data_IF_331544220462
#
_entry.id   IF_331544220462
#
_cell.length_a   1.000
_cell.length_b   1.000
_cell.length_c   1.000
_cell.angle_alpha   90.00
_cell.angle_beta   90.00
_cell.angle_gamma   90.00
#
_symmetry.space_group_name_H-M   'P 1'
#
loop_
_entity.id
_entity.type
_entity.pdbx_description
1 polymer ?
#
# COMPACT_ATOMS: atom_id res chain seq x y z
N UNK A 1 -6.37 -25.55 -15.32
CA UNK A 1 -7.98 -26.12 -16.34
C UNK A 1 -8.91 -26.12 -15.07
N UNK A 2 -9.89 -25.20 -14.35
CA UNK A 2 -10.91 -25.33 -14.18
C UNK A 2 -11.71 -23.94 -14.61
N UNK A 3 -12.64 -24.34 -15.22
CA UNK A 3 -13.67 -23.00 -15.62
C UNK A 3 -14.23 -23.05 -15.08
N UNK A 4 -14.83 -21.69 -14.21
CA UNK A 4 -15.91 -21.28 -13.27
C UNK A 4 -16.37 -20.55 -14.25
N UNK A 5 -18.14 -20.93 -13.75
CA UNK A 5 -19.19 -20.45 -14.88
C UNK A 5 -19.37 -18.94 -14.69
N UNK A 6 -19.54 -18.23 -15.66
CA UNK A 6 -19.72 -16.52 -15.50
C UNK A 6 -21.27 -16.19 -15.30
N UNK A 7 -22.21 -15.94 -14.14
CA UNK A 7 -23.10 -16.25 -14.06
C UNK A 7 -23.51 -14.06 -14.49
N UNK A 8 -24.35 -13.94 -14.88
CA UNK A 8 -24.56 -12.23 -15.76
C UNK A 8 -25.13 -11.64 -14.18
N UNK A 9 -24.34 -10.12 -14.59
CA UNK A 9 -25.47 -8.75 -14.19
C UNK A 9 -26.84 -8.97 -14.97
N UNK A 10 -28.05 -8.21 -14.10
CA UNK A 10 -29.10 -8.44 -14.75
C UNK A 10 -29.14 -6.77 -14.13
N UNK A 11 -28.63 -5.53 -14.80
CA UNK A 11 -29.05 -4.46 -14.45
C UNK A 11 -30.49 -4.49 -15.05
N UNK A 12 -31.44 -3.65 -13.79
CA UNK A 12 -33.05 -3.99 -13.82
C UNK A 12 -32.63 -2.17 -13.64
N UNK A 13 -32.84 -1.38 -14.83
CA UNK A 13 -32.97 -0.18 -14.33
C UNK A 13 -34.59 0.55 -15.07
N UNK A 14 -35.52 1.32 -13.83
CA UNK A 14 -36.50 1.38 -14.21
C UNK A 14 -36.45 3.10 -13.21
N UNK A 15 -36.31 4.56 -13.87
CA UNK A 15 -36.65 5.32 -14.84
C UNK A 15 -37.99 6.19 -14.54
N UNK A 16 -37.07 7.52 -13.66
CA UNK A 16 -38.30 8.14 -13.08
C UNK A 16 -39.46 8.89 -14.21
N UNK A 17 -40.67 9.29 -13.38
CA UNK A 17 -41.87 9.52 -14.31
C UNK A 17 -41.94 10.91 -14.32
N UNK A 18 -41.82 11.57 -15.45
CA UNK A 18 -42.30 12.96 -15.92
C UNK A 18 -43.47 12.77 -16.89
N UNK A 19 -44.58 13.48 -16.59
CA UNK A 19 -46.04 13.56 -17.96
C UNK A 19 -45.86 15.08 -18.01
N UNK A 20 -45.81 14.98 -19.29
CA UNK A 20 -46.73 16.34 -19.92
C UNK A 20 -47.08 15.81 -20.97
N UNK A 21 -48.58 16.15 -21.18
CA UNK A 21 -49.78 16.42 -21.99
C UNK A 21 -49.47 15.89 -23.56
N UNK A 22 -50.71 15.24 -24.25
CA UNK A 22 -50.92 15.18 -25.46
C UNK A 22 -51.30 16.07 -26.55
N UNK A 23 -51.41 15.62 -27.63
CA UNK A 23 -52.29 16.33 -29.34
C UNK A 23 -52.46 14.99 -29.92
N UNK A 24 -53.68 15.17 -30.69
CA UNK A 24 -54.06 13.64 -31.55
C UNK A 24 -53.74 13.39 -32.59
N UNK A 25 -53.70 12.77 -33.35
CA UNK A 25 -53.85 12.36 -34.63
C UNK A 25 -53.49 10.98 -35.41
N UNK A 26 -53.75 9.82 -35.72
CA UNK A 26 -53.90 8.77 -36.58
C UNK A 26 -54.54 7.75 -35.97
N UNK A 27 -55.52 7.15 -37.26
CA UNK A 27 -56.13 6.09 -37.28
C UNK A 27 -55.68 4.85 -37.77
N UNK A 28 -56.23 3.88 -37.12
CA UNK A 28 -56.16 2.42 -37.36
C UNK A 28 -55.27 1.88 -38.41
N UNK A 29 -54.96 0.55 -37.86
CA UNK A 29 -55.39 -1.08 -38.08
C UNK A 29 -54.39 -1.71 -37.23
N UNK A 30 -55.16 -2.99 -36.64
CA UNK A 30 -54.26 -3.90 -36.44
C UNK A 30 -54.64 -4.76 -34.92
N UNK A 31 -55.60 -5.59 -35.03
CA UNK A 31 -55.52 -6.70 -33.94
C UNK A 31 -54.54 -7.41 -33.29
N UNK A 32 -53.79 -6.73 -31.98
CA UNK A 32 -53.08 -7.49 -31.77
C UNK A 32 -53.81 -7.56 -30.01
N UNK A 33 -54.32 -9.09 -30.27
CA UNK A 33 -54.48 -9.40 -28.63
C UNK A 33 -53.88 -8.45 -27.56
N UNK A 34 -54.70 -7.43 -26.60
CA UNK A 34 -53.99 -7.38 -25.24
C UNK A 34 -53.23 -8.81 -24.87
N UNK A 35 -51.72 -8.35 -24.51
CA UNK A 35 -51.27 -9.41 -23.65
C UNK A 35 -51.46 -8.74 -21.87
N UNK A 36 -52.45 -9.69 -21.61
CA UNK A 36 -52.92 -10.01 -20.32
C UNK A 36 -51.50 -9.33 -19.61
N UNK A 37 -51.77 -7.88 -18.80
CA UNK A 37 -50.37 -7.73 -17.55
C UNK A 37 -50.38 -8.91 -16.65
N UNK A 38 -49.62 -10.16 -17.10
CA UNK A 38 -49.74 -10.89 -15.34
C UNK A 38 -48.95 -10.47 -14.82
N UNK A 39 -49.56 -9.63 -13.65
CA UNK A 39 -48.84 -9.69 -12.45
C UNK A 39 -48.77 -10.79 -11.75
N UNK A 40 -47.52 -10.55 -11.20
CA UNK A 40 -47.02 -11.67 -10.30
C UNK A 40 -47.98 -11.71 -8.77
N UNK A 41 -48.61 -12.65 -7.80
CA UNK A 41 -49.13 -12.76 -6.82
C UNK A 41 -48.32 -13.11 -5.48
N UNK A 42 -48.61 -12.25 -4.61
CA UNK A 42 -47.88 -12.55 -3.31
C UNK A 42 -46.78 -11.67 -2.97
N UNK A 43 -46.04 -12.33 -2.26
CA UNK A 43 -44.51 -10.74 -1.69
C UNK A 43 -43.87 -11.21 -2.71
N UNK A 44 -43.31 -10.21 -3.20
CA UNK A 44 -42.68 -10.14 -4.20
C UNK A 44 -40.96 -9.41 -4.15
N UNK A 45 -40.71 -8.29 -3.41
CA UNK A 45 -39.44 -8.12 -2.84
C UNK A 45 -39.89 -7.50 -1.47
N UNK A 46 -38.81 -7.50 -0.24
CA UNK A 46 -38.41 -6.94 0.92
C UNK A 46 -37.45 -6.11 0.99
N UNK A 47 -37.17 -4.48 1.17
CA UNK A 47 -36.47 -4.30 0.87
C UNK A 47 -36.35 -3.12 2.48
N UNK A 48 -35.64 -2.88 2.76
CA UNK A 48 -35.00 -1.84 4.07
C UNK A 48 -34.60 -0.52 3.63
N UNK A 49 -35.27 0.53 4.55
CA UNK A 49 -35.11 1.88 4.40
C UNK A 49 -35.38 2.36 5.76
N UNK A 50 -35.14 3.89 5.87
CA UNK A 50 -35.31 4.58 6.96
C UNK A 50 -33.71 4.82 7.83
N UNK A 51 -33.59 5.40 9.30
CA UNK A 51 -32.35 5.60 9.32
C UNK A 51 -31.75 4.61 9.74
N UNK A 52 -32.74 3.31 10.36
CA UNK A 52 -32.16 1.59 10.43
C UNK A 52 -31.87 1.15 9.77
N UNK A 53 -31.96 1.74 8.43
CA UNK A 53 -31.31 0.67 6.87
C UNK A 53 -29.59 1.03 6.63
N UNK A 54 -28.67 0.01 7.26
CA UNK A 54 -27.44 0.70 7.35
C UNK A 54 -26.90 -0.35 5.71
N UNK A 55 -26.96 -1.04 5.30
CA UNK A 55 -26.60 -1.71 4.09
C UNK A 55 -27.07 -3.26 3.69
N UNK A 56 -27.05 -3.43 2.69
CA UNK A 56 -27.04 -4.52 1.85
C UNK A 56 -25.88 -5.27 1.48
N UNK A 57 -25.44 -6.94 1.98
CA UNK A 57 -24.71 -7.95 1.70
C UNK A 57 -25.02 -8.87 1.45
N UNK A 58 -24.79 -9.83 0.19
CA UNK A 58 -25.11 -11.54 0.15
C UNK A 58 -26.57 -11.62 0.37
N UNK A 59 -27.52 -10.68 0.39
CA UNK A 59 -28.73 -11.50 0.34
C UNK A 59 -29.30 -10.96 2.05
N UNK A 60 -28.63 -10.27 2.74
CA UNK A 60 -28.76 -9.89 3.97
C UNK A 60 -28.73 -8.71 4.08
N UNK A 61 -29.96 -8.32 4.99
CA UNK A 61 -29.85 -6.75 5.38
C UNK A 61 -28.92 -6.68 6.83
N UNK A 62 -28.52 -5.76 6.94
CA UNK A 62 -27.91 -4.91 7.96
C UNK A 62 -28.72 -3.72 8.62
N UNK A 63 -29.30 -3.69 9.65
CA UNK A 63 -29.86 -2.81 10.59
C UNK A 63 -29.44 -2.47 11.91
N UNK A 64 -29.37 -1.12 11.43
CA UNK A 64 -29.15 -0.58 13.67
C UNK A 64 -30.43 -0.77 14.52
N UNK A 65 -29.67 -1.37 15.67
CA UNK A 65 -30.31 -1.72 16.66
C UNK A 65 -31.39 -0.86 17.50
N UNK A 66 -30.72 0.53 17.20
CA UNK A 66 -31.02 2.01 17.98
C UNK A 66 -31.42 2.72 17.10
N UNK A 67 -32.17 2.30 15.94
CA UNK A 67 -32.97 3.33 15.10
C UNK A 67 -33.95 2.47 14.52
N UNK A 68 -35.26 3.18 14.14
CA UNK A 68 -36.18 2.55 13.61
C UNK A 68 -36.06 1.97 12.34
N UNK A 69 -36.72 0.66 11.74
CA UNK A 69 -36.38 0.43 10.56
C UNK A 69 -37.51 -0.02 9.48
N UNK A 70 -37.61 0.38 8.42
CA UNK A 70 -39.09 0.11 7.55
C UNK A 70 -38.52 -1.02 6.80
N UNK A 71 -39.35 -1.92 6.91
CA UNK A 71 -39.34 -2.82 5.72
C UNK A 71 -40.11 -2.07 4.51
N UNK A 72 -40.06 -2.19 3.29
CA UNK A 72 -40.73 -1.92 2.21
C UNK A 72 -41.08 -3.34 1.84
N UNK A 73 -42.18 -3.72 1.44
CA UNK A 73 -42.63 -5.35 0.77
C UNK A 73 -43.53 -5.02 -0.33
N UNK A 74 -43.27 -5.23 -1.25
CA UNK A 74 -43.81 -5.17 -2.61
C UNK A 74 -44.63 -6.07 -2.60
N UNK A 75 -46.30 -6.28 -2.82
CA UNK A 75 -47.01 -6.89 -2.91
C UNK A 75 -47.39 -7.45 -4.03
N UNK A 76 -47.90 -8.20 -4.34
CA UNK A 76 -48.52 -8.47 -5.95
C UNK A 76 -50.24 -9.33 -5.52
N UNK A 77 -51.56 -8.68 -6.48
CA UNK A 77 -52.96 -8.97 -6.36
C UNK A 77 -53.04 -10.63 -6.39
N UNK A 78 -53.87 -11.44 -5.79
CA UNK A 78 -54.20 -12.78 -5.96
C UNK A 78 -55.75 -13.01 -6.53
N UNK A 79 -55.30 -12.98 -8.18
CA UNK A 79 -56.19 -13.37 -9.35
C UNK A 79 -57.85 -14.01 -8.85
N UNK A 80 -58.07 -14.74 -7.50
CA UNK A 80 -58.92 -15.45 -7.30
C UNK A 80 -60.28 -14.98 -6.58
N UNK A 81 -60.48 -13.18 -6.41
CA UNK A 81 -61.06 -12.46 -6.16
C UNK A 81 -62.16 -11.64 -6.82
N UNK A 82 -62.30 -12.19 -7.77
CA UNK A 82 -63.41 -11.55 -9.07
C UNK A 82 -63.16 -10.04 -9.95
N UNK A 83 -63.86 -10.08 -11.06
CA UNK A 83 -63.23 -9.12 -12.00
C UNK A 83 -63.88 -7.97 -11.56
N UNK A 84 -64.13 -6.76 -10.35
CA UNK A 84 -64.47 -6.27 -9.96
C UNK A 84 -63.91 -5.09 -8.57
N UNK A 85 -63.16 -6.00 -7.65
CA UNK A 85 -63.07 -6.06 -6.40
C UNK A 85 -61.61 -4.97 -5.93
N UNK A 86 -61.64 -3.61 -4.98
CA UNK A 86 -60.69 -3.95 -4.41
C UNK A 86 -60.72 -5.08 -3.20
N UNK A 87 -59.20 -5.41 -3.06
CA UNK A 87 -59.17 -6.61 -1.85
C UNK A 87 -58.14 -6.22 -0.71
N UNK A 88 -58.45 -6.38 0.24
CA UNK A 88 -57.37 -5.66 1.36
C UNK A 88 -56.95 -6.60 1.97
N UNK A 89 -55.65 -6.24 2.16
CA UNK A 89 -54.73 -7.54 2.78
C UNK A 89 -53.69 -7.09 4.02
N UNK A 90 -53.37 -8.09 4.39
CA UNK A 90 -52.67 -7.15 5.65
C UNK A 90 -51.02 -8.03 5.46
N UNK A 91 -50.10 -7.31 5.07
CA UNK A 91 -48.55 -7.58 5.79
C UNK A 91 -47.96 -7.78 6.43
N UNK A 92 -47.33 -8.85 7.01
CA UNK A 92 -46.93 -8.82 8.60
C UNK A 92 -45.22 -8.97 8.34
N UNK A 93 -44.34 -8.25 9.17
CA UNK A 93 -42.93 -9.01 9.76
C UNK A 93 -42.97 -10.19 10.75
N UNK A 94 -42.51 -11.25 10.95
CA UNK A 94 -42.84 -12.19 11.73
C UNK A 94 -41.29 -12.44 11.86
N UNK A 95 -41.09 -13.49 13.04
CA UNK A 95 -40.01 -14.03 13.29
C UNK A 95 -39.81 -15.33 13.69
N UNK A 96 -39.31 -15.87 12.96
CA UNK A 96 -39.38 -17.45 13.24
C UNK A 96 -38.55 -18.01 13.96
N UNK A 97 -38.69 -18.55 15.24
CA UNK A 97 -37.50 -19.00 15.75
C UNK A 97 -37.67 -20.42 16.08
N UNK A 98 -36.89 -21.13 15.43
CA UNK A 98 -37.02 -22.65 15.51
C UNK A 98 -35.56 -23.34 16.57
N UNK A 99 -36.49 -22.98 17.53
CA UNK A 99 -35.83 -23.58 19.07
C UNK A 99 -36.72 -24.48 20.03
N UNK A 100 -36.32 -25.84 19.55
CA UNK A 100 -36.27 -26.82 20.39
C UNK A 100 -37.44 -27.29 21.25
N UNK A 101 -38.19 -26.49 22.26
CA UNK A 101 -39.59 -26.47 22.74
C UNK A 101 -40.24 -25.52 23.14
N UNK A 102 -40.22 -24.24 22.23
CA UNK A 102 -41.35 -22.98 22.17
C UNK A 102 -42.26 -23.60 20.55
N UNK A 103 -43.49 -23.47 20.89
CA UNK A 103 -43.91 -23.22 19.65
C UNK A 103 -43.93 -21.90 19.09
N UNK A 104 -43.96 -21.74 17.47
CA UNK A 104 -44.16 -20.53 16.91
C UNK A 104 -44.48 -19.47 17.49
N UNK A 105 -43.80 -18.17 17.30
CA UNK A 105 -43.99 -17.04 17.91
C UNK A 105 -44.63 -16.18 16.84
N UNK A 106 -45.83 -16.51 16.64
CA UNK A 106 -46.91 -16.16 16.36
C UNK A 106 -47.24 -14.48 16.57
N UNK A 107 -46.26 -13.95 17.14
CA UNK A 107 -46.61 -12.65 17.14
C UNK A 107 -46.17 -12.01 16.32
N UNK A 108 -46.56 -10.97 15.50
CA UNK A 108 -46.30 -9.87 14.61
C UNK A 108 -45.34 -8.81 14.94
N UNK A 109 -44.35 -8.55 14.23
CA UNK A 109 -43.26 -7.89 15.12
C UNK A 109 -43.93 -6.43 14.30
N UNK A 110 -44.24 -6.19 13.39
CA UNK A 110 -45.04 -5.21 12.89
C UNK A 110 -46.01 -5.57 11.44
N UNK A 111 -46.97 -4.79 11.36
CA UNK A 111 -47.70 -5.28 9.93
C UNK A 111 -48.44 -3.62 9.46
N UNK A 112 -48.43 -3.94 7.79
CA UNK A 112 -49.79 -2.96 7.22
C UNK A 112 -50.78 -3.39 7.00
N UNK A 113 -51.68 -2.50 5.96
CA UNK A 113 -52.90 -2.59 5.98
C UNK A 113 -52.49 -2.38 4.09
N UNK A 114 -53.01 -3.35 3.14
CA UNK A 114 -53.41 -3.01 1.96
C UNK A 114 -54.06 -3.12 1.07
N UNK A 115 -54.31 -2.14 0.14
CA UNK A 115 -55.57 -2.26 -0.52
C UNK A 115 -55.36 -2.59 -1.99
N UNK A 116 -55.48 -3.45 -2.71
CA UNK A 116 -54.71 -3.57 -3.78
C UNK A 116 -56.28 -3.19 -5.12
N UNK A 117 -56.20 -2.66 -5.76
CA UNK A 117 -56.69 -3.05 -7.24
C UNK A 117 -56.80 -4.05 -8.59
N UNK A 118 -57.58 -4.49 -9.06
CA UNK A 118 -57.54 -5.21 -10.16
C UNK A 118 -55.87 -5.27 -10.84
N UNK A 119 -55.29 -6.36 -10.89
CA UNK A 119 -53.77 -6.61 -11.19
C UNK A 119 -52.68 -5.50 -11.06
N UNK A 120 -52.86 -5.07 -9.92
CA UNK A 120 -52.03 -4.17 -9.52
C UNK A 120 -50.54 -4.80 -8.35
N UNK A 121 -49.48 -4.26 -7.98
CA UNK A 121 -48.75 -4.10 -7.29
C UNK A 121 -48.69 -3.02 -6.18
N UNK A 122 -48.52 -3.00 -5.36
CA UNK A 122 -48.27 -2.07 -4.01
C UNK A 122 -47.30 -2.04 -3.23
N UNK A 123 -46.49 -1.37 -2.74
CA UNK A 123 -45.58 -1.18 -1.85
C UNK A 123 -45.98 -1.33 -0.14
N UNK A 124 -46.17 -1.53 0.43
CA UNK A 124 -46.22 -2.08 2.31
C UNK A 124 -45.04 -1.78 2.79
N UNK A 125 -44.92 -0.53 3.48
CA UNK A 125 -43.72 0.07 4.65
C UNK A 125 -44.76 -0.55 6.44
N UNK A 126 -43.72 -1.48 6.53
CA UNK A 126 -44.13 -2.07 7.49
C UNK A 126 -42.93 -1.58 8.58
N UNK A 127 -43.56 -0.66 9.50
CA UNK A 127 -42.26 0.01 10.48
C UNK A 127 -41.57 -0.29 11.89
N UNK A 128 -40.51 -0.92 11.70
CA UNK A 128 -39.94 -1.48 13.24
C UNK A 128 -39.43 -0.31 14.20
N UNK A 129 -40.17 -0.49 15.52
CA UNK A 129 -39.64 0.76 16.48
C UNK A 129 -38.16 0.49 16.21
N UNK A 130 -37.04 1.61 16.94
CA UNK A 130 -35.69 1.16 17.68
C UNK A 130 -35.79 0.48 18.80
N UNK A 131 -35.08 -0.49 19.22
CA UNK A 131 -35.17 -1.38 20.27
C UNK A 131 -35.53 -2.76 20.24
N UNK A 132 -36.45 -2.75 19.17
CA UNK A 132 -37.69 -3.53 19.22
C UNK A 132 -37.04 -5.49 19.01
N UNK A 133 -35.31 -5.44 18.22
CA UNK A 133 -35.09 -6.46 18.02
C UNK A 133 -33.30 -6.30 18.53
N UNK A 134 -32.87 -7.03 19.31
CA UNK A 134 -31.82 -7.07 20.21
C UNK A 134 -30.37 -6.90 19.02
N UNK A 135 -29.02 -7.15 19.74
CA UNK A 135 -28.43 -6.90 18.31
C UNK A 135 -28.35 -8.33 18.18
N UNK A 136 -28.43 -9.34 16.73
CA UNK A 136 -28.29 -10.47 16.53
C UNK A 136 -28.32 -10.96 14.96
N UNK A 137 -28.76 -11.93 14.55
CA UNK A 137 -29.24 -12.49 13.16
C UNK A 137 -30.25 -12.90 13.71
N UNK A 138 -31.11 -13.00 12.48
CA UNK A 138 -32.57 -12.94 12.40
C UNK A 138 -32.79 -13.58 10.99
N UNK A 139 -33.61 -14.78 11.14
CA UNK A 139 -34.67 -15.03 10.23
C UNK A 139 -35.97 -14.48 9.85
N UNK A 140 -36.27 -13.44 9.39
CA UNK A 140 -37.50 -13.08 9.91
C UNK A 140 -38.70 -13.46 8.33
N UNK A 141 -39.52 -13.53 7.95
CA UNK A 141 -40.69 -13.57 7.36
C UNK A 141 -41.77 -12.49 6.80
N UNK A 142 -41.56 -12.23 5.40
CA UNK A 142 -42.69 -11.45 5.01
C UNK A 142 -44.05 -12.07 4.52
N UNK A 143 -44.91 -12.09 5.46
CA UNK A 143 -46.07 -12.69 5.08
C UNK A 143 -47.47 -11.90 4.95
N UNK A 144 -47.83 -12.99 4.07
CA UNK A 144 -49.35 -11.59 3.17
C UNK A 144 -50.47 -12.39 3.94
N UNK A 145 -51.74 -12.18 4.16
CA UNK A 145 -52.64 -12.00 4.78
C UNK A 145 -53.89 -11.87 4.35
N UNK A 146 -54.80 -12.45 3.54
CA UNK A 146 -56.20 -12.06 3.75
C UNK A 146 -56.90 -11.46 4.57
N UNK A 147 -57.13 -9.85 4.68
CA UNK A 147 -58.00 -9.03 5.76
C UNK A 147 -59.25 -9.57 5.56
N UNK A 148 -59.36 -10.67 6.32
CA UNK A 148 -60.85 -11.41 6.79
C UNK A 148 -61.63 -10.95 7.93
N UNK A 149 -62.60 -10.66 8.33
CA UNK A 149 -63.12 -10.52 9.97
C UNK A 149 -62.97 -11.88 10.75
N UNK A 150 -62.07 -12.84 10.53
CA UNK A 150 -62.15 -14.17 11.00
C UNK A 150 -60.58 -14.77 11.18
N UNK A 151 -60.18 -15.32 10.56
CA UNK A 151 -59.20 -16.61 10.38
C UNK A 151 -57.94 -15.95 9.39
N UNK A 152 -58.06 -14.81 8.99
CA UNK A 152 -56.91 -13.95 8.00
C UNK A 152 -55.85 -14.75 7.50
N UNK A 153 -56.50 -15.99 6.63
CA UNK A 153 -55.65 -17.11 5.35
C UNK A 153 -53.87 -16.35 5.47
N UNK A 154 -52.94 -17.05 5.51
CA UNK A 154 -52.09 -16.84 5.18
C UNK A 154 -51.83 -17.25 3.38
N UNK A 155 -51.87 -16.18 2.03
CA UNK A 155 -51.83 -16.23 1.19
C UNK A 155 -50.37 -16.57 0.16
N UNK A 156 -49.20 -15.90 1.14
CA UNK A 156 -47.83 -16.25 0.81
C UNK A 156 -47.21 -15.79 2.04
N UNK A 157 -45.71 -16.45 2.13
CA UNK A 157 -44.64 -16.15 2.85
C UNK A 157 -42.94 -16.39 2.16
N UNK A 158 -42.47 -15.06 2.51
CA UNK A 158 -41.27 -14.78 2.30
C UNK A 158 -40.27 -14.99 3.16
N UNK A 159 -39.13 -15.88 3.07
CA UNK A 159 -38.08 -15.26 4.31
C UNK A 159 -36.95 -14.65 3.60
N UNK A 160 -36.79 -13.90 4.62
CA UNK A 160 -35.35 -12.76 4.31
C UNK A 160 -34.23 -13.11 5.76
N UNK A 161 -33.58 -12.37 5.46
CA UNK A 161 -32.25 -13.02 6.79
C UNK A 161 -31.68 -11.53 6.72
N UNK A 162 -31.52 -11.24 8.52
CA UNK A 162 -31.36 -9.42 8.93
C UNK A 162 -30.15 -9.83 9.88
N UNK A 163 -29.30 -9.08 9.97
CA UNK A 163 -28.22 -8.64 10.85
C UNK A 163 -28.47 -7.64 11.61
N UNK A 164 -29.36 -7.46 13.06
CA UNK A 164 -28.99 -6.09 13.71
C UNK A 164 -28.19 -6.12 14.51
N UNK A 165 -27.57 -5.00 13.84
CA UNK A 165 -25.50 -4.64 14.55
C UNK A 165 -25.70 -3.28 15.71
N UNK A 166 -24.94 -2.83 16.17
CA UNK A 166 -24.70 -1.68 17.33
C UNK A 166 -23.39 -0.78 16.53
N UNK A 167 -24.03 0.45 16.42
CA UNK A 167 -23.07 1.55 15.58
C UNK A 167 -21.53 1.62 15.95
N UNK A 168 -21.39 1.51 17.35
CA UNK A 168 -20.22 1.20 18.02
C UNK A 168 -19.77 -0.18 17.97
N UNK A 169 -20.37 -1.05 17.54
CA UNK A 169 -19.40 -2.61 17.79
C UNK A 169 -18.66 -2.62 16.89
N UNK A 170 -18.01 -3.51 16.39
CA UNK A 170 -16.90 -3.74 15.40
C UNK A 170 -16.96 -5.76 15.02
N UNK A 171 -17.34 -5.62 14.16
CA UNK A 171 -18.18 -7.18 13.31
C UNK A 171 -16.98 -8.01 12.86
N UNK A 172 -16.04 -7.44 12.50
CA UNK A 172 -14.67 -8.51 12.22
C UNK A 172 -13.66 -8.16 12.84
N UNK A 173 -13.39 -7.35 13.82
CA UNK A 173 -12.78 -7.36 14.68
C UNK A 173 -11.25 -6.48 14.71
N UNK A 174 -11.15 -5.35 13.39
CA UNK A 174 -10.60 -4.86 12.68
C UNK A 174 -9.95 -3.54 13.86
N UNK A 175 -11.08 -3.34 14.54
CA UNK A 175 -10.73 -1.64 15.50
C UNK A 175 -11.58 -0.89 15.26
N UNK A 176 -12.05 -0.82 13.83
CA UNK A 176 -12.82 0.35 13.11
C UNK A 176 -14.04 -0.50 13.56
N UNK A 177 -15.03 0.74 13.52
CA UNK A 177 -16.75 0.58 13.93
C UNK A 177 -17.32 0.19 13.26
N UNK A 178 -18.39 -0.34 13.23
CA UNK A 178 -19.79 0.03 12.10
C UNK A 178 -20.10 0.85 11.42
N UNK A 179 -20.67 1.97 12.21
CA UNK A 179 -20.90 3.34 11.81
C UNK A 179 -20.16 3.78 11.29
N UNK A 180 -18.55 3.90 11.85
CA UNK A 180 -17.52 4.33 11.05
C UNK A 180 -16.97 3.37 9.77
N UNK A 181 -17.47 2.44 9.43
CA UNK A 181 -16.91 1.44 7.96
C UNK A 181 -18.34 1.78 7.17
N UNK A 182 -19.03 2.26 7.52
CA UNK A 182 -20.29 2.40 6.70
C UNK A 182 -19.88 3.81 6.13
N UNK A 183 -19.21 4.91 6.94
CA UNK A 183 -19.38 5.84 6.63
C UNK A 183 -18.21 6.40 5.84
N UNK A 184 -16.80 5.58 6.22
CA UNK A 184 -15.33 5.50 5.25
C UNK A 184 -15.74 4.95 3.87
N UNK A 185 -16.62 4.01 3.53
CA UNK A 185 -17.02 3.44 2.79
C UNK A 185 -15.80 1.93 2.76
N UNK A 186 -15.78 1.46 3.89
CA UNK A 186 -15.14 0.08 3.98
C UNK A 186 -16.03 -1.14 4.44
N UNK A 187 -15.96 -1.95 4.15
CA UNK A 187 -16.88 -3.61 4.87
C UNK A 187 -16.54 -4.25 5.85
N UNK A 188 -17.49 -3.94 6.86
CA UNK A 188 -17.84 -4.15 8.21
C UNK A 188 -18.00 -6.07 7.98
N UNK A 189 -17.54 -6.57 7.33
CA UNK A 189 -17.38 -7.96 7.47
C UNK A 189 -15.99 -8.82 6.75
N UNK A 190 -15.11 -7.40 6.52
CA UNK A 190 -13.90 -7.70 5.70
C UNK A 190 -12.64 -6.41 6.12
N UNK A 191 -11.76 -7.00 7.51
CA UNK A 191 -11.20 -6.26 8.46
C UNK A 191 -10.04 -5.53 7.48
N UNK A 192 -9.93 -6.13 6.22
CA UNK A 192 -9.19 -5.19 5.15
C UNK A 192 -9.48 -5.12 4.17
N UNK A 193 -10.05 -4.01 3.59
CA UNK A 193 -10.97 -3.80 2.63
C UNK A 193 -10.49 -3.57 1.13
N UNK A 194 -9.18 -3.35 0.92
CA UNK A 194 -8.16 -3.21 -0.35
C UNK A 194 -7.56 -4.07 -0.33
N UNK A 195 -7.20 -5.53 0.59
CA UNK A 195 -6.60 -6.80 0.48
C UNK A 195 -5.07 -6.04 0.37
N UNK A 196 -4.59 -5.21 0.98
CA UNK A 196 -3.11 -4.38 0.81
C UNK A 196 -2.70 -4.83 2.28
N UNK A 197 -2.91 -5.95 2.92
CA UNK A 197 -2.66 -6.38 4.30
C UNK A 197 -2.39 -5.46 5.40
N UNK A 198 -3.24 -4.02 5.50
CA UNK A 198 -2.83 -3.70 6.39
C UNK A 198 -4.68 -3.80 6.63
N UNK A 199 -5.30 -3.83 8.39
CA UNK A 199 -6.65 -3.71 8.67
C UNK A 199 -7.25 -2.48 8.45
N UNK A 200 -8.36 -1.85 8.09
CA UNK A 200 -9.06 -0.52 7.88
C UNK A 200 -8.73 -0.04 9.24
N UNK A 201 -8.96 -0.20 10.63
CA UNK A 201 -8.65 -0.07 11.75
C UNK A 201 -7.23 0.54 11.98
N UNK A 202 -6.79 -0.27 11.40
CA UNK A 202 -5.07 0.22 11.57
C UNK A 202 -4.52 1.42 11.03
N UNK A 203 -5.32 1.16 9.45
CA UNK A 203 -5.26 2.47 8.83
C UNK A 203 -5.52 3.34 8.77
N UNK A 204 -7.15 3.51 9.05
CA UNK A 204 -7.10 5.25 10.08
C UNK A 204 -7.19 5.45 11.15
N UNK A 205 -6.69 4.53 12.08
CA UNK A 205 -5.94 4.83 13.42
C UNK A 205 -4.52 4.91 14.16
N UNK A 206 -4.02 4.57 13.42
CA UNK A 206 -2.33 4.23 13.37
C UNK A 206 -1.70 5.28 12.14
N UNK A 207 -1.86 4.80 10.81
CA UNK A 207 -1.23 5.23 10.05
C UNK A 207 -1.98 6.49 9.22
N UNK A 208 -3.13 6.78 8.65
CA UNK A 208 -3.34 7.81 8.19
C UNK A 208 -3.68 7.31 6.65
N UNK A 209 -3.88 5.93 6.15
CA UNK A 209 -4.30 5.65 5.00
C UNK A 209 -5.57 5.65 4.72
N UNK A 210 -5.61 5.73 3.24
CA UNK A 210 -7.15 5.53 2.80
C UNK A 210 -7.41 4.01 2.96
N UNK A 211 -8.34 3.39 3.30
CA UNK A 211 -8.57 1.49 3.67
C UNK A 211 -9.57 1.49 2.64
N UNK A 212 -9.41 1.70 1.76
CA UNK A 212 -10.08 2.00 0.10
C UNK A 212 -9.38 1.35 -1.11
N UNK A 213 -8.17 1.97 -0.77
CA UNK A 213 -6.98 2.12 -2.10
C UNK A 213 -5.70 1.51 -1.17
N UNK A 214 -5.22 0.59 -2.08
CA UNK A 214 -4.02 -0.33 -1.51
C UNK A 214 -2.42 0.61 -1.71
N UNK A 215 -2.48 1.91 -2.13
CA UNK A 215 -1.55 2.39 -2.55
C UNK A 215 -2.05 4.30 -2.30
N UNK A 216 -2.02 4.73 -1.01
CA UNK A 216 -3.22 5.63 -0.75
C UNK A 216 -2.69 7.29 -1.31
N UNK A 217 -1.40 7.50 -1.97
CA UNK A 217 -0.69 8.31 -2.68
C UNK A 217 -0.39 7.83 -4.52
N UNK A 218 -0.26 6.89 -4.35
CA UNK A 218 -0.59 6.64 -6.05
C UNK A 218 0.80 6.54 -6.66
N UNK A 219 1.93 6.42 -5.83
CA UNK A 219 3.35 6.23 -6.02
C UNK A 219 3.87 5.01 -6.93
N UNK A 220 3.49 3.82 -6.20
CA UNK A 220 3.28 2.69 -6.87
C UNK A 220 3.99 1.50 -5.67
N UNK A 221 4.32 2.06 -4.51
CA UNK A 221 4.62 1.45 -3.39
C UNK A 221 3.17 1.21 -2.59
N UNK A 222 2.79 0.11 -1.95
CA UNK A 222 1.43 -0.37 -1.25
C UNK A 222 1.90 0.60 0.20
N UNK A 223 0.70 0.63 0.59
CA UNK A 223 0.75 1.42 2.34
C UNK A 223 1.24 0.23 2.92
N UNK A 224 1.44 -0.84 2.88
CA UNK A 224 1.88 -2.35 3.90
C UNK A 224 2.98 -1.99 3.60
N UNK A 225 3.60 -1.68 2.67
CA UNK A 225 5.20 -2.09 1.81
C UNK A 225 5.75 -1.04 2.97
N UNK A 226 5.25 0.83 2.45
CA UNK A 226 5.80 1.79 3.53
C UNK A 226 5.48 1.72 4.64
N UNK A 227 4.78 1.26 5.20
CA UNK A 227 4.70 1.06 6.75
C UNK A 227 6.13 0.09 7.39
N UNK A 228 7.02 -0.59 6.33
CA UNK A 228 7.52 -1.32 6.37
C UNK A 228 8.87 -0.26 6.27
N UNK A 229 9.06 0.48 5.35
CA UNK A 229 10.19 1.18 5.02
C UNK A 229 9.85 2.44 5.41
N UNK A 230 9.03 3.05 6.74
CA UNK A 230 9.10 4.11 7.40
C UNK A 230 8.78 5.00 6.82
N UNK A 231 8.38 4.67 5.63
CA UNK A 231 7.75 6.13 4.47
C UNK A 231 6.28 6.41 4.77
N UNK A 232 5.85 7.70 4.25
CA UNK A 232 4.35 8.46 4.59
C UNK A 232 3.80 7.97 3.05
N UNK A 233 2.62 7.24 3.68
CA UNK A 233 1.77 6.53 2.73
C UNK A 233 0.84 8.04 1.94
N UNK A 234 1.17 9.25 2.66
CA UNK A 234 0.06 10.00 1.66
C UNK A 234 1.48 11.31 0.76
N UNK A 235 2.55 10.90 0.95
CA UNK A 235 3.18 11.16 0.00
C UNK A 235 4.38 10.29 -0.61
N UNK A 236 4.38 11.10 -2.23
CA UNK A 236 4.76 10.14 -3.04
C UNK A 236 6.46 10.42 -3.11
N UNK A 237 7.32 11.02 -2.48
CA UNK A 237 8.41 11.51 -1.92
C UNK A 237 8.62 12.21 -0.81
N UNK A 238 8.70 11.45 0.44
CA UNK A 238 8.94 11.42 1.85
C UNK A 238 9.64 12.23 2.31
N UNK A 239 10.82 12.48 2.17
CA UNK A 239 11.34 13.74 2.60
C UNK A 239 11.85 14.78 1.61
N UNK A 240 10.72 15.02 0.27
CA UNK A 240 11.20 16.12 -0.42
C UNK A 240 12.34 16.34 -1.42
N UNK A 241 13.08 15.76 -1.39
CA UNK A 241 14.33 15.93 -2.48
C UNK A 241 14.53 15.47 -3.65
N UNK A 242 13.07 14.92 -4.07
CA UNK A 242 13.34 14.88 -5.71
C UNK A 242 13.25 13.53 -5.89
N UNK A 243 13.88 12.59 -5.59
CA UNK A 243 13.33 11.50 -5.68
C UNK A 243 12.14 10.84 -5.24
N UNK A 244 11.27 10.09 -5.83
CA UNK A 244 10.19 8.88 -5.40
C UNK A 244 10.61 7.62 -4.43
N UNK A 245 9.81 7.82 -3.55
CA UNK A 245 10.03 6.19 -2.20
C UNK A 245 10.52 5.22 -2.51
N UNK A 246 9.60 5.23 -4.15
CA UNK A 246 10.29 3.62 -4.68
C UNK A 246 11.59 4.04 -5.55
N UNK A 247 11.85 4.80 -5.86
CA UNK A 247 13.04 4.63 -6.29
C UNK A 247 14.64 5.25 -5.31
N UNK A 248 14.00 4.75 -4.18
CA UNK A 248 15.27 5.05 -2.83
C UNK A 248 15.01 3.60 -2.51
N UNK A 249 14.05 3.08 -2.33
CA UNK A 249 13.68 1.74 -1.40
C UNK A 249 14.39 0.39 -2.20
N UNK A 250 15.32 -0.06 -2.40
CA UNK A 250 16.15 -0.90 -2.99
C UNK A 250 17.70 -0.81 -2.97
N UNK A 251 18.12 0.33 -2.10
CA UNK A 251 19.47 1.06 -1.96
C UNK A 251 20.28 1.38 -3.10
N UNK A 252 19.55 2.55 -3.52
CA UNK A 252 20.29 3.54 -4.04
C UNK A 252 20.08 4.93 -2.96
N UNK A 253 19.40 4.93 -1.87
CA UNK A 253 19.51 6.06 -0.90
C UNK A 253 18.10 5.95 0.15
N UNK A 254 18.32 6.89 1.17
CA UNK A 254 17.06 7.13 2.43
C UNK A 254 16.10 7.43 1.83
N UNK A 255 14.72 6.65 1.90
CA UNK A 255 13.97 7.62 1.71
C UNK A 255 13.08 8.90 3.09
N UNK A 256 13.72 8.72 4.00
CA UNK A 256 13.73 9.62 4.94
C UNK A 256 14.57 10.96 4.72
N UNK A 257 15.32 10.75 3.96
CA UNK A 257 16.69 11.68 4.51
C UNK A 257 17.92 12.23 3.44
N UNK A 258 17.38 13.50 2.91
CA UNK A 258 16.96 14.27 1.66
C UNK A 258 19.11 14.26 1.17
N UNK A 259 20.11 13.52 1.82
CA UNK A 259 20.98 12.91 1.92
C UNK A 259 21.79 12.69 3.11
N UNK A 260 21.55 10.97 2.68
CA UNK A 260 21.96 9.73 3.04
C UNK A 260 23.09 9.26 4.33
N UNK A 261 24.00 10.04 3.51
CA UNK A 261 25.15 10.03 4.47
C UNK A 261 25.78 11.58 4.95
N UNK A 262 25.54 12.12 5.15
CA UNK A 262 25.51 13.59 5.70
C UNK A 262 27.04 14.29 5.12
N UNK A 263 27.34 14.11 3.84
CA UNK A 263 28.28 14.35 3.56
C UNK A 263 28.28 15.79 3.50
N UNK A 264 27.08 16.54 3.05
CA UNK A 264 26.20 17.62 2.19
C UNK A 264 26.02 17.68 0.57
N UNK A 265 26.01 16.73 0.50
CA UNK A 265 26.10 16.47 -1.25
C UNK A 265 24.82 16.11 -1.22
N UNK A 266 23.57 16.44 -1.57
CA UNK A 266 22.27 15.45 -1.57
C UNK A 266 22.11 14.31 -2.49
N UNK A 267 21.23 13.02 -2.29
CA UNK A 267 21.22 12.00 -2.74
C UNK A 267 20.67 12.16 -4.15
N UNK A 268 20.25 12.83 -5.23
CA UNK A 268 19.66 13.20 -6.38
C UNK A 268 20.99 13.68 -7.32
N UNK A 269 21.62 14.39 -6.53
CA UNK A 269 23.04 15.20 -7.21
C UNK A 269 24.35 13.95 -7.22
N UNK A 270 23.87 13.43 -5.83
CA UNK A 270 25.03 12.04 -6.23
C UNK A 270 24.54 11.18 -7.33
N UNK A 271 23.90 10.60 -7.44
CA UNK A 271 23.02 9.45 -8.36
C UNK A 271 23.55 10.66 -9.83
N UNK A 272 23.32 11.38 -10.13
CA UNK A 272 23.59 12.60 -11.01
C UNK A 272 25.16 12.13 -11.27
N UNK A 273 25.77 12.54 -10.56
CA UNK A 273 27.19 12.05 -10.43
C UNK A 273 27.94 10.58 -10.73
N UNK A 274 27.23 10.04 -10.69
CA UNK A 274 27.49 8.43 -9.74
C UNK A 274 28.21 7.78 -8.53
N UNK A 275 28.06 9.06 -7.58
CA UNK A 275 28.41 8.63 -6.49
C UNK A 275 27.33 7.66 -5.79
N UNK A 276 28.21 7.25 -4.55
CA UNK A 276 27.29 6.36 -3.87
C UNK A 276 26.91 7.13 -2.62
N UNK A 277 25.19 7.47 -2.80
CA UNK A 277 24.43 8.38 -1.83
C UNK A 277 24.58 7.94 -0.24
N UNK A 278 25.40 6.67 0.21
CA UNK A 278 25.55 5.70 1.41
C UNK A 278 26.87 6.06 2.01
N UNK A 279 27.77 6.81 1.16
CA UNK A 279 29.29 6.64 1.22
C UNK A 279 29.99 8.40 0.89
N UNK A 280 30.32 9.11 2.14
CA UNK A 280 30.50 10.71 1.64
C UNK A 280 32.03 10.60 1.18
N UNK A 281 32.82 9.40 0.83
CA UNK A 281 33.78 9.50 -0.09
C UNK A 281 34.23 8.32 -1.05
N UNK A 282 33.06 8.43 -1.92
CA UNK A 282 33.15 7.36 -2.85
C UNK A 282 34.17 6.42 -3.78
N UNK A 283 35.09 7.09 -3.82
CA UNK A 283 36.31 6.75 -4.24
C UNK A 283 37.85 6.42 -3.37
N UNK A 284 37.75 6.64 -2.33
CA UNK A 284 37.96 6.43 -0.75
C UNK A 284 39.71 7.17 -0.83
N UNK A 285 39.94 8.19 -1.14
CA UNK A 285 40.91 9.10 -1.48
C UNK A 285 41.16 9.92 -0.17
N UNK A 286 39.78 10.36 0.47
CA UNK A 286 40.25 11.12 1.53
C UNK A 286 39.80 12.28 1.92
N UNK A 287 38.88 12.80 0.53
CA UNK A 287 38.18 13.99 0.64
C UNK A 287 36.18 13.41 0.52
N UNK A 288 35.70 14.13 0.07
CA UNK A 288 34.40 13.94 0.39
C UNK A 288 33.63 14.26 -0.79
N UNK A 289 32.64 13.62 -1.31
CA UNK A 289 32.10 13.96 -2.76
C UNK A 289 31.75 15.23 -2.54
N UNK A 290 31.34 15.93 -1.77
CA UNK A 290 30.78 16.95 -1.95
C UNK A 290 32.46 18.09 -1.89
N UNK A 291 33.43 17.64 -1.05
CA UNK A 291 34.39 18.61 -1.54
C UNK A 291 34.88 18.59 -2.61
N UNK A 292 34.96 17.43 -2.93
CA UNK A 292 35.59 17.48 -4.50
C UNK A 292 34.98 18.12 -5.71
N UNK A 293 33.46 17.62 -5.35
CA UNK A 293 32.39 18.28 -6.70
C UNK A 293 32.51 20.19 -6.38
N UNK A 294 32.64 20.60 -5.44
CA UNK A 294 32.30 22.29 -5.25
C UNK A 294 33.73 22.87 -4.81
N UNK A 295 34.81 21.84 -4.29
CA UNK A 295 35.86 22.91 -3.91
C UNK A 295 37.34 22.88 -4.71
N UNK A 296 37.20 21.53 -4.88
CA UNK A 296 38.75 20.89 -5.73
C UNK A 296 38.46 20.61 -7.20
N UNK A 297 37.40 20.59 -7.24
CA UNK A 297 36.89 19.89 -9.24
C UNK A 297 37.98 18.99 -9.20
N UNK A 298 37.94 17.56 -8.93
CA UNK A 298 38.53 16.67 -8.81
C UNK A 298 37.36 15.75 -9.14
N UNK A 299 37.88 14.20 -9.76
CA UNK A 299 36.60 13.59 -9.62
C UNK A 299 36.59 12.52 -8.70
N UNK A 300 34.92 12.75 -7.85
CA UNK A 300 34.69 12.10 -6.89
C UNK A 300 34.98 10.04 -7.20
N UNK A 301 34.96 9.98 -8.30
CA UNK A 301 34.99 8.46 -8.71
C UNK A 301 36.49 8.12 -9.03
N UNK A 302 37.73 8.63 -8.88
CA UNK A 302 38.71 8.93 -9.27
C UNK A 302 39.87 9.12 -8.27
N UNK A 303 40.66 8.34 -7.72
CA UNK A 303 41.08 8.32 -6.36
C UNK A 303 42.29 9.42 -6.85
N UNK A 304 42.97 9.92 -7.31
CA UNK A 304 43.79 10.28 -8.47
C UNK A 304 43.91 10.87 -9.71
N UNK A 305 43.37 12.25 -9.48
CA UNK A 305 42.22 12.60 -10.93
C UNK A 305 43.36 13.54 -12.08
N UNK A 306 44.92 13.49 -11.89
CA UNK A 306 45.26 14.01 -12.86
C UNK A 306 46.70 12.32 -13.30
N UNK A 307 46.47 11.79 -12.31
CA UNK A 307 47.20 10.12 -12.87
C UNK A 307 48.61 9.75 -12.76
N UNK A 308 49.17 11.36 -11.46
CA UNK A 308 50.33 11.43 -11.48
C UNK A 308 51.32 10.43 -10.60
N UNK A 309 50.20 9.59 -9.66
CA UNK A 309 50.41 8.73 -8.44
C UNK A 309 50.08 9.10 -7.19
N UNK A 310 49.67 10.25 -6.66
CA UNK A 310 49.69 10.75 -5.79
C UNK A 310 48.09 11.18 -5.40
N UNK A 311 47.29 10.46 -4.54
CA UNK A 311 45.91 10.93 -4.00
C UNK A 311 45.48 12.19 -4.09
N UNK A 312 44.51 12.45 -4.63
CA UNK A 312 43.82 14.09 -4.29
C UNK A 312 43.59 14.33 -3.05
N UNK A 313 43.46 13.61 -2.06
CA UNK A 313 43.18 13.76 -0.48
C UNK A 313 44.24 14.29 0.08
N UNK A 314 45.41 13.00 -0.33
CA UNK A 314 46.85 13.44 -0.16
C UNK A 314 47.28 15.04 -0.69
N UNK A 315 47.07 14.96 -1.68
CA UNK A 315 47.54 15.95 -2.34
C UNK A 315 46.91 17.59 -1.55
N UNK A 316 46.05 17.78 -1.45
CA UNK A 316 45.25 18.86 -0.49
C UNK A 316 45.33 19.03 0.43
N UNK A 317 45.49 17.83 1.61
CA UNK A 317 45.53 17.96 2.86
C UNK A 317 47.22 17.94 3.53
N UNK A 318 48.05 17.18 2.43
CA UNK A 318 49.23 16.73 3.17
C UNK A 318 50.59 17.76 2.64
N UNK A 319 50.42 17.79 0.92
CA UNK A 319 51.38 18.43 0.29
C UNK A 319 50.77 19.83 -0.28
N UNK A 320 50.03 20.00 -0.48
CA UNK A 320 48.95 21.59 -0.95
C UNK A 320 50.32 21.43 -2.02
N UNK A 321 49.60 20.47 -3.24
CA UNK A 321 49.77 20.64 -4.77
C UNK A 321 48.78 20.34 -5.17
N UNK A 322 47.93 20.96 -6.57
CA UNK A 322 47.28 21.03 -7.31
C UNK A 322 46.85 19.77 -8.01
N UNK A 323 45.69 19.08 -7.30
CA UNK A 323 45.61 17.45 -7.90
C UNK A 323 44.77 17.61 -9.31
N UNK A 324 44.52 18.82 -9.55
CA UNK A 324 44.56 18.29 -11.46
C UNK A 324 45.89 18.98 -12.27
N UNK A 325 47.28 18.69 -11.33
CA UNK A 325 48.19 19.83 -12.48
C UNK A 325 49.29 18.21 -11.90
N UNK A 326 49.52 17.40 -12.91
CA UNK A 326 50.43 16.31 -12.04
C UNK A 326 52.07 16.74 -12.15
N UNK A 327 52.68 18.36 -11.77
CA UNK A 327 53.91 18.74 -11.94
C UNK A 327 53.18 19.97 -11.46
N UNK A 328 52.81 20.33 -10.38
CA UNK A 328 52.49 21.27 -9.51
C UNK A 328 53.36 22.71 -10.14
N UNK A 329 54.38 22.59 -9.39
CA UNK A 329 56.03 23.27 -9.56
C UNK A 329 56.10 23.82 -11.05
N UNK A 330 56.01 22.55 -12.10
CA UNK A 330 56.41 22.98 -13.30
C UNK A 330 57.75 23.01 -13.76
N UNK A 331 58.66 21.87 -13.06
CA UNK A 331 60.22 21.37 -12.86
C UNK A 331 60.02 20.43 -13.89
N UNK A 332 59.39 19.80 -14.29
CA UNK A 332 59.18 18.87 -15.34
C UNK A 332 59.37 17.33 -14.44
N UNK A 333 59.32 16.80 -13.13
CA UNK A 333 59.02 15.92 -12.44
C UNK A 333 57.71 16.14 -11.78
N UNK A 334 57.01 15.01 -11.68
CA UNK A 334 55.50 14.61 -11.44
C UNK A 334 55.57 14.35 -9.79
N UNK A 335 54.50 15.07 -9.24
CA UNK A 335 54.57 15.28 -7.84
C UNK A 335 54.55 14.18 -6.80
N UNK A 336 53.76 12.73 -7.42
CA UNK A 336 54.04 11.80 -6.81
C UNK A 336 55.14 10.76 -7.00
N UNK A 337 55.66 11.55 -7.89
CA UNK A 337 57.57 11.03 -7.87
C UNK A 337 58.49 11.58 -7.01
N UNK A 338 58.26 13.09 -6.55
CA UNK A 338 58.79 13.83 -5.90
C UNK A 338 58.33 13.76 -4.38
N UNK A 339 57.03 13.22 -4.20
CA UNK A 339 57.09 12.54 -2.44
C UNK A 339 57.41 10.91 -2.74
N UNK A 340 57.68 10.66 -3.40
CA UNK A 340 58.72 9.30 -3.50
C UNK A 340 59.91 9.08 -3.43
N UNK A 341 60.67 10.35 -3.73
CA UNK A 341 61.80 10.53 -3.94
C UNK A 341 62.30 11.38 -2.37
N UNK A 342 61.81 11.63 -1.77
CA UNK A 342 61.12 12.43 -0.65
C UNK A 342 61.93 13.93 -0.63
N UNK A 343 61.01 14.26 -1.98
CA UNK A 343 61.73 15.75 -2.57
C UNK A 343 60.22 16.85 -2.57
N UNK A 344 60.21 17.86 -2.33
CA UNK A 344 59.34 19.12 -2.43
C UNK A 344 58.51 19.41 -3.38
N UNK A 345 57.35 18.56 -3.60
CA UNK A 345 56.82 18.95 -4.92
C UNK A 345 55.96 20.08 -5.05
N UNK A 346 56.48 21.27 -4.66
CA UNK A 346 55.70 22.37 -4.21
C UNK A 346 56.59 23.39 -5.10
N UNK A 347 58.09 22.76 -4.86
CA UNK A 347 59.22 23.60 -4.93
C UNK A 347 60.13 23.30 -6.31
N UNK A 348 60.16 24.40 -7.72
CA UNK A 348 60.25 23.65 -8.63
C UNK A 348 62.21 24.29 -8.99
N UNK A 349 63.07 23.96 -7.66
CA UNK A 349 64.43 23.89 -7.47
C UNK A 349 64.85 22.46 -6.72
N UNK A 350 63.88 21.53 -6.85
CA UNK A 350 64.03 20.11 -6.79
C UNK A 350 66.20 19.43 -7.41
N UNK A 351 66.93 19.45 -6.36
CA UNK A 351 67.95 19.15 -7.05
C UNK A 351 67.99 17.91 -7.52
N UNK A 352 68.27 18.73 -8.99
CA UNK A 352 68.48 17.56 -10.41
C UNK A 352 69.49 16.11 -9.74
N UNK A 353 68.06 15.63 -9.59
CA UNK A 353 68.88 14.02 -9.72
C UNK A 353 69.56 13.68 -10.28
N UNK A 354 70.82 13.85 -10.72
CA UNK A 354 71.72 13.87 -11.53
C UNK A 354 71.23 12.65 -12.75
N UNK A 355 71.08 13.21 -13.77
CA UNK A 355 71.22 12.08 -14.93
C UNK A 355 72.53 11.47 -15.02
N UNK A 356 72.82 10.34 -14.68
CA UNK A 356 73.72 9.21 -14.92
C UNK A 356 73.80 9.22 -16.01
N UNK A 357 74.57 10.33 -17.41
CA UNK A 357 75.42 10.09 -18.43
C UNK A 357 76.34 8.22 -18.84
N UNK A 358 75.91 7.23 -18.89
CA UNK A 358 76.82 6.48 -19.21
C UNK A 358 77.95 7.04 -19.50
N UNK A 359 78.72 7.26 -18.79
CA UNK A 359 80.29 6.91 -19.61
C UNK A 359 81.18 6.21 -18.39
N UNK A 360 81.62 4.87 -19.08
CA UNK A 360 82.60 3.80 -18.82
C UNK A 360 83.18 4.15 -17.39
N UNK A 361 83.65 2.25 -16.55
CA UNK A 361 84.49 2.24 -15.98
C UNK A 361 84.15 1.26 -15.08
N UNK A 362 83.98 0.15 -15.45
CA UNK A 362 84.62 -1.10 -14.24
C UNK A 362 85.04 -0.81 -12.85
N UNK A 363 83.83 -1.26 -12.03
CA UNK A 363 84.27 -1.79 -10.32
C UNK A 363 82.91 -2.46 -9.26
N UNK A 364 83.29 -3.75 -9.72
CA UNK A 364 82.83 -4.62 -8.88
C UNK A 364 82.82 -4.58 -7.15
N UNK A 365 82.00 -4.35 -6.54
CA UNK A 365 81.92 -4.58 -5.02
C UNK A 365 80.49 -4.42 -4.97
N UNK A 366 79.82 -5.99 -4.54
CA UNK A 366 78.80 -6.14 -3.48
C UNK A 366 78.36 -5.68 -1.95
N UNK A 367 76.87 -5.45 -2.06
CA UNK A 367 76.92 -4.90 -0.51
C UNK A 367 75.75 -3.93 -0.68
N UNK A 368 74.92 -3.47 -0.09
CA UNK A 368 73.80 -3.87 0.94
C UNK A 368 72.39 -3.91 0.13
N UNK A 369 71.53 -4.30 0.26
CA UNK A 369 70.20 -4.53 0.07
C UNK A 369 69.25 -4.35 1.33
N UNK A 370 69.14 -2.87 1.81
CA UNK A 370 68.53 -2.56 2.91
C UNK A 370 67.01 -2.23 2.51
N UNK A 371 66.22 -3.18 2.67
CA UNK A 371 64.79 -3.35 2.85
C UNK A 371 64.10 -2.79 3.89
N UNK A 372 63.58 -1.23 3.39
CA UNK A 372 62.77 -0.51 4.32
C UNK A 372 61.20 -1.46 3.96
N UNK A 373 61.00 -2.07 4.53
CA UNK A 373 58.96 -2.26 4.79
C UNK A 373 58.66 -1.55 5.52
N UNK A 374 57.94 0.13 5.47
CA UNK A 374 57.61 0.20 6.36
C UNK A 374 55.79 0.25 6.30
N UNK A 375 55.31 -0.95 7.34
CA UNK A 375 53.91 -1.03 7.63
C UNK A 375 52.89 0.04 8.12
N UNK A 376 52.54 1.03 7.16
CA UNK A 376 51.53 1.46 7.96
C UNK A 376 50.69 1.40 8.38
N UNK A 377 50.29 1.14 9.42
CA UNK A 377 49.53 0.54 10.61
C UNK A 377 48.02 1.71 10.60
N UNK A 378 46.85 1.22 10.11
CA UNK A 378 46.00 2.46 10.29
C UNK A 378 45.44 1.47 11.80
N UNK A 379 45.33 2.41 12.73
CA UNK A 379 43.94 2.29 13.91
C UNK A 379 42.84 2.68 13.23
N UNK A 380 41.88 1.49 13.08
CA UNK A 380 40.32 1.62 12.66
C UNK A 380 39.77 2.60 14.05
N UNK A 381 39.23 3.58 13.18
CA UNK A 381 38.46 4.11 14.98
C UNK A 381 36.85 3.99 14.56
N UNK A 382 36.63 2.94 13.40
CA UNK A 382 34.97 2.51 13.27
C UNK A 382 35.06 1.57 13.80
N UNK A 383 33.69 1.48 14.80
CA UNK A 383 33.43 0.17 15.80
C UNK A 383 33.01 -1.03 14.82
N UNK A 384 33.24 -1.09 13.88
CA UNK A 384 32.74 -2.81 13.08
C UNK A 384 34.13 -3.68 12.99
N UNK A 385 33.94 -5.12 13.25
CA UNK A 385 34.52 -5.84 13.86
C UNK A 385 34.11 -6.89 12.85
N UNK A 386 35.18 -6.78 11.95
CA UNK A 386 35.78 -7.53 11.65
C UNK A 386 36.68 -7.76 10.27
N UNK A 387 38.04 -8.49 9.71
CA UNK A 387 38.49 -8.97 8.92
C UNK A 387 39.99 -7.78 8.47
N UNK A 388 40.84 -7.82 9.02
CA UNK A 388 41.85 -7.14 7.94
C UNK A 388 42.31 -8.39 6.84
N UNK A 389 41.83 -7.81 5.87
CA UNK A 389 43.07 -8.06 4.96
C UNK A 389 44.29 -7.58 4.52
N UNK A 390 45.46 -8.54 4.77
CA UNK A 390 46.90 -8.47 4.35
C UNK A 390 47.27 -8.39 2.85
N UNK A 391 47.56 -7.54 2.24
CA UNK A 391 47.77 -7.70 0.72
C UNK A 391 49.29 -7.35 0.82
N UNK A 392 49.78 -8.47 0.14
CA UNK A 392 51.14 -8.62 -0.04
C UNK A 392 51.25 -8.88 -1.55
N UNK A 393 51.95 -7.60 -2.19
CA UNK A 393 52.29 -7.83 -3.60
C UNK A 393 53.80 -8.40 -3.44
N UNK A 394 53.83 -9.53 -3.98
CA UNK A 394 55.12 -9.86 -4.39
C UNK A 394 54.73 -10.37 -6.05
N UNK A 395 55.14 -10.02 -6.49
CA UNK A 395 55.31 -10.65 -8.33
C UNK A 395 55.33 -11.92 -8.24
N UNK A 396 54.24 -12.52 -9.43
CA UNK A 396 54.48 -14.03 -9.69
C UNK A 396 53.47 -14.95 -9.25
N UNK A 397 52.61 -15.04 -10.46
CA UNK A 397 51.61 -16.31 -10.41
C UNK A 397 50.27 -16.24 -9.43
N UNK A 398 49.12 -16.33 -9.95
CA UNK A 398 48.00 -16.42 -9.74
C UNK A 398 47.90 -17.69 -9.41
N UNK A 399 47.16 -18.66 -8.32
CA UNK A 399 46.58 -19.42 -8.15
C UNK A 399 45.22 -19.32 -7.15
N UNK A 400 44.13 -18.98 -7.66
CA UNK A 400 43.14 -18.98 -7.32
C UNK A 400 42.60 -20.34 -6.08
N UNK A 401 42.34 -20.00 -4.96
CA UNK A 401 42.12 -20.90 -4.01
C UNK A 401 40.77 -20.31 -3.61
N UNK A 402 39.10 -21.09 -3.53
CA UNK A 402 38.10 -20.89 -3.20
C UNK A 402 38.21 -21.76 -1.84
N UNK A 403 37.90 -20.93 -0.62
CA UNK A 403 37.46 -21.41 0.46
C UNK A 403 36.07 -21.14 0.76
N UNK A 404 35.03 -22.52 1.00
CA UNK A 404 34.01 -22.36 1.39
C UNK A 404 33.63 -22.34 2.71
N UNK A 405 33.25 -20.92 3.29
CA UNK A 405 32.55 -21.06 4.22
C UNK A 405 31.39 -21.75 5.17
N UNK A 406 31.39 -22.78 6.00
CA UNK A 406 30.68 -23.56 6.76
C UNK A 406 30.18 -22.18 7.48
N UNK A 407 28.33 -22.76 7.61
CA UNK A 407 27.45 -22.10 8.50
C UNK A 407 27.53 -22.12 10.33
N UNK A 408 28.04 -21.00 10.75
CA UNK A 408 27.68 -21.15 12.02
C UNK A 408 26.40 -20.75 12.24
N UNK A 409 26.24 -21.91 13.52
CA UNK A 409 24.59 -22.20 14.28
C UNK A 409 24.63 -21.45 15.35
N UNK A 410 23.43 -20.74 14.86
CA UNK A 410 22.94 -19.10 16.09
C UNK A 410 22.24 -20.53 17.42
N UNK A 411 23.04 -19.87 18.55
CA UNK A 411 22.66 -20.84 19.91
C UNK A 411 21.76 -19.35 20.50
N UNK A 412 20.45 -20.28 21.15
CA UNK A 412 19.46 -18.74 21.27
C UNK A 412 19.39 -19.24 22.74
N UNK A 413 19.88 -18.16 23.99
CA UNK A 413 19.83 -18.74 25.47
C UNK A 413 19.08 -18.69 26.25
N UNK A 414 18.63 -20.04 26.40
CA UNK A 414 17.69 -19.62 27.88
C UNK A 414 17.83 -19.23 29.48
N UNK A 415 17.10 -18.41 29.35
CA UNK A 415 16.85 -17.91 31.40
C UNK A 415 15.58 -17.90 31.61
N UNK A 416 15.05 -19.41 32.35
CA UNK A 416 15.00 -19.12 33.38
C UNK A 416 13.85 -18.29 34.40
#
# INVERSE_FOLDING_TARGET
MFRRPRIRTLTVAVALVVVAAAAPGATLAGGSTASASTVEAGVLSVDTTGPGAATEADDVFYVWADEPTTFEVTVGDYLNVSETYYADYDVRITENVDYGYHSLRDDSLAHAAVTLGELQTTEAAVRMDAGELEPGRYSLNASMYEASAGTSPLLDNQSFEIHVMTKGGDLDEDGYSNQNEVTGQTDFLDPDTDDDELPDGFEVHQFGSDPTDPDTDGDGVRDDEEVRADTDYTMPDTDEDGLSDPSEIGNDSSPNAPDTDLDGLADPIERDLGTDPTVSDTDGDGLSDLTEYQETATDPLDPDTDDDGLRDGIEVQRFGTDPLDPDTDGDGIQDGQEVLRGTDPTSPTDESVATASAEDGTGTTAADAGTATETIAETNTDGDANAAVAVSLLAGTVTTAWLFASPVAYALPTML
#
